data_IF_723204912063
#
_entry.id   IF_723204912063
#
_cell.length_a   1.000
_cell.length_b   1.000
_cell.length_c   1.000
_cell.angle_alpha   90.00
_cell.angle_beta   90.00
_cell.angle_gamma   90.00
#
_symmetry.space_group_name_H-M   'P 1'
#
loop_
_entity.id
_entity.type
_entity.pdbx_description
1 polymer ?
#
# COMPACT_ATOMS: atom_id res chain seq x y z
N UNK A 1 -4.30 13.86 -4.03
CA UNK A 1 -3.57 12.89 -2.46
C UNK A 1 -3.03 11.65 -2.88
N UNK A 2 -2.09 11.41 -2.00
CA UNK A 2 -2.19 10.06 -2.14
C UNK A 2 -1.42 9.14 -0.77
N UNK A 3 -1.89 7.86 -0.75
CA UNK A 3 -1.55 7.09 0.62
C UNK A 3 -0.50 5.94 0.02
N UNK A 4 0.76 5.82 0.71
CA UNK A 4 1.37 4.73 0.89
C UNK A 4 1.48 3.71 2.00
N UNK A 5 1.31 2.08 1.34
CA UNK A 5 1.14 1.03 1.73
C UNK A 5 2.25 0.43 1.67
N UNK A 6 3.07 -0.34 2.79
CA UNK A 6 3.84 -1.22 2.08
C UNK A 6 4.14 -2.12 3.48
N UNK A 7 4.45 -3.27 2.72
CA UNK A 7 4.48 -4.56 3.63
C UNK A 7 5.70 -5.63 3.61
N UNK A 8 6.46 -5.86 4.66
CA UNK A 8 7.60 -7.02 4.07
C UNK A 8 6.83 -8.81 4.89
N UNK A 9 5.57 -8.69 5.26
CA UNK A 9 5.36 -9.55 5.87
C UNK A 9 4.01 -10.59 4.44
N UNK A 10 4.25 -10.02 3.36
CA UNK A 10 3.80 -10.78 2.65
C UNK A 10 2.54 -9.87 1.73
N UNK A 11 2.52 -10.33 0.44
CA UNK A 11 0.98 -9.67 0.03
C UNK A 11 -0.21 -9.61 0.50
N UNK A 12 -0.65 -10.61 1.35
CA UNK A 12 -1.94 -10.93 1.68
C UNK A 12 -2.38 -9.64 2.55
N UNK A 13 -1.01 -9.60 4.19
CA UNK A 13 -0.88 -8.49 4.73
C UNK A 13 -1.32 -7.01 4.24
N UNK A 14 -0.80 -6.67 3.15
CA UNK A 14 -0.86 -5.55 2.19
C UNK A 14 -2.27 -5.16 1.77
N UNK A 15 -2.78 -6.32 1.20
CA UNK A 15 -4.09 -6.36 0.66
C UNK A 15 -4.76 -5.54 1.74
N UNK A 16 -4.42 -6.56 3.29
CA UNK A 16 -5.70 -6.63 3.84
C UNK A 16 -5.82 -5.27 4.59
N UNK A 17 -4.43 -4.51 5.19
CA UNK A 17 -3.99 -2.90 5.32
C UNK A 17 -5.10 -2.13 3.96
N UNK A 18 -4.95 -2.29 3.25
CA UNK A 18 -5.25 -1.50 2.04
C UNK A 18 -7.38 -1.42 2.08
N UNK A 19 -7.40 -2.74 1.92
CA UNK A 19 -8.85 -2.90 2.26
C UNK A 19 -9.59 -2.31 3.56
N UNK A 20 -8.95 -2.25 4.63
CA UNK A 20 -9.37 -1.93 6.18
C UNK A 20 -9.28 -0.57 5.91
N UNK A 21 -8.33 0.49 5.63
CA UNK A 21 -8.02 1.76 5.14
C UNK A 21 -9.42 2.11 4.46
N UNK A 22 -9.79 1.35 2.81
CA UNK A 22 -10.82 1.90 1.99
C UNK A 22 -11.77 1.53 2.79
N UNK A 23 -12.49 0.43 3.77
CA UNK A 23 -13.34 0.91 4.66
C UNK A 23 -13.86 1.48 5.64
N UNK A 24 -12.72 2.45 5.73
CA UNK A 24 -12.76 3.39 7.07
C UNK A 24 -12.85 4.38 6.34
N UNK A 25 -12.55 4.73 5.06
CA UNK A 25 -12.57 6.12 4.57
C UNK A 25 -13.82 6.33 3.24
N UNK A 26 -15.01 5.57 3.64
CA UNK A 26 -15.85 5.64 1.95
C UNK A 26 -16.08 6.97 1.35
N UNK A 27 -15.59 7.85 1.66
CA UNK A 27 -15.68 9.07 1.32
C UNK A 27 -14.65 9.34 0.22
N UNK A 28 -13.75 8.35 -0.05
CA UNK A 28 -12.55 9.01 -0.82
C UNK A 28 -13.20 8.32 -2.46
N UNK A 29 -12.37 8.98 -3.45
CA UNK A 29 -12.57 8.55 -4.73
C UNK A 29 -11.26 8.06 -5.25
N UNK A 30 -11.20 7.12 -5.59
CA UNK A 30 -9.68 6.61 -6.10
C UNK A 30 -9.55 7.04 -7.17
N UNK A 31 -8.22 7.09 -7.82
CA UNK A 31 -7.83 7.39 -9.12
C UNK A 31 -7.29 6.82 -9.53
N UNK A 32 -6.16 6.14 -9.13
CA UNK A 32 -5.15 5.14 -9.17
C UNK A 32 -4.24 4.20 -8.30
N UNK A 33 -3.95 3.38 -8.63
CA UNK A 33 -3.05 2.57 -7.80
C UNK A 33 -1.62 2.13 -8.64
N UNK A 34 -0.69 2.52 -7.62
CA UNK A 34 0.77 1.94 -8.31
C UNK A 34 1.45 0.81 -7.37
N UNK A 35 1.37 -0.70 -7.67
CA UNK A 35 1.70 -1.72 -7.06
C UNK A 35 3.33 -2.01 -7.41
N UNK A 36 4.42 -1.94 -6.92
CA UNK A 36 5.72 -2.39 -6.84
C UNK A 36 6.36 -3.29 -5.63
N UNK A 37 7.31 -4.02 -6.01
CA UNK A 37 8.07 -4.43 -4.97
C UNK A 37 9.49 -4.48 -5.15
N UNK A 38 9.82 -4.61 -4.27
CA UNK A 38 11.78 -4.27 -4.07
C UNK A 38 12.42 -4.80 -3.34
N UNK A 39 13.76 -5.47 -3.39
CA UNK A 39 14.32 -6.02 -2.31
C UNK A 39 15.41 -5.22 -1.43
N UNK A 40 14.95 -4.97 -0.11
CA UNK A 40 15.95 -4.07 1.08
C UNK A 40 16.74 -5.06 1.67
N UNK A 41 18.02 -4.69 1.41
CA UNK A 41 19.13 -5.08 2.31
C UNK A 41 19.46 -5.46 4.16
N UNK A 42 18.89 -6.98 3.66
CA UNK A 42 19.03 -6.74 5.79
C UNK A 42 20.50 -7.23 6.15
N UNK A 43 20.91 -7.63 7.51
CA UNK A 43 21.90 -7.89 7.86
C UNK A 43 22.19 -9.13 7.01
N UNK A 44 23.62 -9.51 6.75
CA UNK A 44 24.22 -10.72 6.69
C UNK A 44 23.97 -11.49 5.24
N UNK A 45 23.94 -10.13 4.35
CA UNK A 45 23.32 -11.12 2.88
C UNK A 45 22.14 -11.16 2.24
N UNK A 46 21.21 -11.15 3.38
CA UNK A 46 19.92 -11.60 3.40
C UNK A 46 18.77 -10.45 2.86
N UNK A 47 18.49 -10.29 1.59
CA UNK A 47 17.51 -9.85 1.53
C UNK A 47 15.61 -9.78 2.04
N UNK A 48 15.48 -8.41 2.27
CA UNK A 48 13.79 -9.06 2.37
C UNK A 48 12.96 -8.23 1.27
N UNK A 49 12.24 -8.76 0.78
CA UNK A 49 10.75 -8.56 -0.46
C UNK A 49 9.84 -7.82 0.45
N UNK A 50 9.66 -6.14 -0.13
CA UNK A 50 8.73 -5.07 0.37
C UNK A 50 7.86 -5.19 -0.80
N UNK A 51 6.75 -5.11 -0.41
CA UNK A 51 5.48 -5.02 -1.26
C UNK A 51 5.03 -3.80 -1.14
N UNK A 52 4.85 -2.84 -1.98
CA UNK A 52 4.39 -1.12 -1.58
C UNK A 52 3.45 -0.95 -2.85
N UNK A 53 2.46 -0.16 -2.31
CA UNK A 53 0.65 -0.04 -3.04
C UNK A 53 1.35 1.40 -2.58
N UNK A 54 0.95 2.18 -3.57
CA UNK A 54 0.46 3.71 -3.89
C UNK A 54 -0.60 3.76 -4.32
N UNK A 55 -2.03 4.63 -3.48
CA UNK A 55 -3.15 4.79 -4.08
C UNK A 55 -3.49 6.63 -4.53
N UNK A 56 -3.47 6.84 -4.98
CA UNK A 56 -3.99 8.69 -5.64
C UNK A 56 -5.27 8.67 -5.69
N UNK A 57 -5.94 9.52 -4.87
CA UNK A 57 -7.46 9.58 -4.52
C UNK A 57 -7.27 11.07 -4.20
N UNK A 58 -8.75 11.61 -4.21
CA UNK A 58 -9.56 12.53 -3.52
C UNK A 58 -10.44 12.63 -3.12
N UNK A 59 -10.91 13.45 -2.47
CA UNK A 59 -12.26 13.22 -1.22
C UNK A 59 -13.28 14.21 -1.59
N UNK A 60 -14.10 13.26 -2.13
CA UNK A 60 -15.42 13.70 -2.01
C UNK A 60 -16.34 14.50 -1.60
N UNK A 61 -16.45 15.78 -1.95
CA UNK A 61 -17.15 16.58 -1.55
C UNK A 61 -18.60 16.82 -1.59
N UNK A 62 -19.35 16.78 -0.64
CA UNK A 62 -21.12 16.91 -1.00
C UNK A 62 -21.43 18.54 -0.72
#
# INVERSE_FOLDING_TARGET
>A
MFKLFSSSDGEEILIQAVNKWLQDNPQLSIQSFDYHTYYRPQFASEEELIHCVVIYYTILEH
#
